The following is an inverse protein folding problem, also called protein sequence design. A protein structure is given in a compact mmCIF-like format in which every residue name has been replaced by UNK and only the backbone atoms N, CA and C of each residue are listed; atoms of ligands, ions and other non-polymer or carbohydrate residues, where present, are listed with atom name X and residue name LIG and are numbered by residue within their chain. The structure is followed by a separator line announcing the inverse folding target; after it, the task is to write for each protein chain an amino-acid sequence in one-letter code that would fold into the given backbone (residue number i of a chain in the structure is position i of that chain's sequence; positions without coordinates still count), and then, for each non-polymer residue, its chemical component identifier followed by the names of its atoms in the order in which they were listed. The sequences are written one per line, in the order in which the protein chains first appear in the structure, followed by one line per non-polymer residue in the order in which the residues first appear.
data_IF_613484091628
#
_entry.id   IF_613484091628
#
_cell.length_a   1.000
_cell.length_b   1.000
_cell.length_c   1.000
_cell.angle_alpha   90.00
_cell.angle_beta   90.00
_cell.angle_gamma   90.00
#
_symmetry.space_group_name_H-M   'P 1'
#
loop_
_entity.id
_entity.type
_entity.pdbx_description
1 polymer ?
#
# COMPACT_ATOMS: atom_id res chain seq x y z
N UNK A 1 -16.87 12.46 11.79
CA UNK A 1 -15.41 12.50 11.23
C UNK A 1 -16.05 10.34 11.35
N UNK A 2 -15.67 9.99 10.08
CA UNK A 2 -15.18 8.43 9.99
C UNK A 2 -14.21 8.06 8.83
N UNK A 3 -13.53 7.22 9.89
CA UNK A 3 -11.76 6.51 8.93
C UNK A 3 -12.33 5.54 8.39
N UNK A 4 -11.33 5.31 7.18
CA UNK A 4 -11.40 3.47 6.90
C UNK A 4 -9.92 3.77 5.65
N UNK A 5 -9.78 2.41 6.50
CA UNK A 5 -8.52 1.89 5.87
C UNK A 5 -8.42 1.42 4.02
N UNK A 6 -8.12 1.79 3.24
CA UNK A 6 -7.95 1.81 1.75
C UNK A 6 -6.85 0.84 1.45
N UNK A 7 -7.21 -0.50 1.15
CA UNK A 7 -5.67 -1.28 0.89
C UNK A 7 -5.44 -1.02 -1.10
N UNK A 8 -4.50 -0.58 -1.33
CA UNK A 8 -4.42 -0.16 -2.83
C UNK A 8 -3.17 -1.43 -3.75
N UNK A 9 -2.74 -2.39 -2.96
CA UNK A 9 -2.33 -2.80 -3.41
C UNK A 9 -1.14 -3.17 -2.29
N UNK A 10 -0.50 -4.69 -3.35
CA UNK A 10 0.73 -5.62 -1.98
C UNK A 10 2.06 -5.35 -3.15
N UNK A 11 3.13 -5.44 -2.60
CA UNK A 11 4.55 -5.21 -2.95
C UNK A 11 5.52 -5.26 -2.27
N UNK A 12 6.90 -5.81 -3.07
CA UNK A 12 8.07 -6.35 -2.06
C UNK A 12 9.13 -5.02 -2.09
N UNK A 13 9.72 -5.11 -0.98
CA UNK A 13 11.11 -4.20 -1.19
C UNK A 13 12.23 -4.85 0.06
N UNK A 14 13.40 -4.85 -0.22
CA UNK A 14 14.82 -5.07 0.82
C UNK A 14 14.03 -5.20 1.93
N UNK A 15 13.94 -5.72 2.87
CA UNK A 15 13.92 -5.42 4.21
C UNK A 15 15.14 -4.73 4.85
N UNK A 16 16.30 -4.79 4.56
CA UNK A 16 17.14 -3.86 5.07
C UNK A 16 17.27 -2.15 4.52
N UNK A 17 16.58 -2.13 3.51
CA UNK A 17 16.69 -0.44 2.93
C UNK A 17 15.56 -0.20 3.49
N UNK A 18 14.53 -1.00 4.04
CA UNK A 18 13.38 -0.58 4.97
C UNK A 18 13.68 -0.42 6.69
N UNK A 19 14.49 -1.34 6.76
CA UNK A 19 14.69 -1.06 8.42
C UNK A 19 15.86 -0.51 8.82
N UNK A 20 16.82 -0.51 7.64
CA UNK A 20 17.99 0.42 7.72
C UNK A 20 18.92 -0.24 8.51
N UNK A 21 19.43 0.77 10.27
CA UNK A 21 20.23 -0.07 10.70
C UNK A 21 19.62 -1.26 11.57
N UNK A 22 18.48 -1.42 11.85
CA UNK A 22 18.13 -2.32 12.62
C UNK A 22 18.00 -3.59 12.32
N UNK A 23 19.18 -4.62 13.21
CA UNK A 23 19.35 -5.79 12.64
C UNK A 23 18.42 -6.77 12.06
N UNK A 24 18.58 -7.63 10.76
CA UNK A 24 17.98 -8.30 10.54
C UNK A 24 17.32 -9.69 10.83
N UNK A 25 18.44 -10.00 12.46
CA UNK A 25 17.57 -10.77 13.31
C UNK A 25 16.40 -10.61 14.22
N UNK A 26 16.24 -8.72 14.16
CA UNK A 26 15.13 -8.69 14.84
C UNK A 26 13.91 -8.56 14.42
N UNK A 27 14.07 -8.06 13.26
CA UNK A 27 13.03 -7.54 12.42
C UNK A 27 12.45 -8.48 11.18
N UNK A 28 13.37 -9.70 10.78
CA UNK A 28 13.18 -10.54 10.21
C UNK A 28 12.28 -11.54 11.23
N UNK A 29 11.83 -11.43 12.80
CA UNK A 29 10.95 -12.31 13.28
C UNK A 29 9.53 -12.01 12.86
N UNK A 30 9.15 -10.33 12.92
CA UNK A 30 7.91 -9.84 12.32
C UNK A 30 7.58 -9.71 10.75
N UNK A 31 8.65 -9.36 10.45
CA UNK A 31 9.05 -9.44 8.94
C UNK A 31 9.62 -10.22 8.11
N UNK A 32 9.51 -11.87 8.07
CA UNK A 32 10.41 -12.59 7.24
C UNK A 32 10.38 -12.07 5.93
N UNK A 33 11.94 -12.60 5.66
CA UNK A 33 12.15 -12.05 4.04
C UNK A 33 12.35 -13.46 3.43
N UNK A 34 12.40 -13.13 2.11
CA UNK A 34 12.37 -14.21 1.29
C UNK A 34 13.85 -14.49 1.33
N UNK A 35 14.42 -15.19 -0.36
CA UNK A 35 15.90 -15.49 -0.64
C UNK A 35 16.21 -14.30 -1.36
N UNK A 36 15.71 -13.55 -1.98
CA UNK A 36 16.03 -11.95 -2.15
C UNK A 36 16.04 -10.99 -1.42
N UNK A 37 15.66 -11.39 -0.03
CA UNK A 37 15.73 -10.50 1.31
C UNK A 37 14.70 -9.58 1.14
N UNK A 38 13.64 -9.97 0.51
CA UNK A 38 12.48 -8.82 0.06
C UNK A 38 11.67 -9.59 1.14
N UNK A 39 10.19 -8.78 1.58
CA UNK A 39 9.70 -8.31 2.81
C UNK A 39 8.05 -8.11 1.85
N UNK A 40 7.53 -8.27 2.71
CA UNK A 40 5.86 -7.99 2.39
C UNK A 40 5.54 -6.44 2.71
N UNK A 41 4.89 -5.97 2.08
CA UNK A 41 4.48 -4.60 1.78
C UNK A 41 3.25 -4.34 1.45
N UNK A 42 2.21 -3.48 2.63
CA UNK A 42 0.90 -3.44 1.97
C UNK A 42 1.17 -1.34 1.82
N UNK A 43 0.64 -1.84 0.29
CA UNK A 43 0.50 0.27 0.13
C UNK A 43 -1.08 0.54 0.81
N UNK A 44 -1.23 0.90 2.03
CA UNK A 44 -2.79 1.02 2.62
C UNK A 44 -3.23 2.70 2.57
N UNK A 45 -3.63 3.19 2.53
CA UNK A 45 -4.45 4.77 2.45
C UNK A 45 -5.40 4.82 3.53
N UNK A 46 -5.41 6.12 3.81
CA UNK A 46 -6.13 6.45 4.87
C UNK A 46 -7.73 7.21 4.54
N UNK A 47 -8.66 6.89 4.11
CA UNK A 47 -10.17 7.90 4.07
C UNK A 47 -11.27 7.91 4.84
N UNK A 48 -10.88 9.59 4.85
CA UNK A 48 -11.50 10.45 6.19
C UNK A 48 -12.98 10.83 5.85
N UNK A 49 -13.82 10.46 5.80
CA UNK A 49 -15.01 11.21 5.76
C UNK A 49 -15.20 12.05 6.77
N UNK A 50 -15.47 13.50 6.41
CA UNK A 50 -15.61 14.75 7.48
C UNK A 50 -16.47 15.65 6.85
N UNK A 51 -17.57 15.98 7.56
CA UNK A 51 -19.24 16.44 6.51
C UNK A 51 -18.99 16.26 4.89
N UNK A 52 -19.00 17.53 4.40
CA UNK A 52 -18.80 16.96 3.31
C UNK A 52 -17.42 16.99 2.01
N UNK A 53 -16.48 16.81 2.95
CA UNK A 53 -15.15 16.39 2.29
C UNK A 53 -14.88 14.87 2.83
N UNK A 54 -14.72 14.18 1.15
CA UNK A 54 -13.82 13.05 1.38
C UNK A 54 -12.58 12.98 0.99
N UNK A 55 -11.35 12.83 2.24
CA UNK A 55 -9.87 13.22 1.85
C UNK A 55 -9.20 12.24 1.78
N UNK A 56 -8.46 11.58 0.83
CA UNK A 56 -7.80 10.49 0.57
C UNK A 56 -6.36 10.78 0.90
N UNK A 57 -5.65 10.05 2.01
CA UNK A 57 -3.90 10.27 2.39
C UNK A 57 -3.75 9.14 1.90
N UNK A 58 -2.38 9.39 0.63
CA UNK A 58 -1.88 8.45 -0.07
C UNK A 58 -2.79 8.10 -1.17
N UNK A 59 -2.11 7.57 -2.29
CA UNK A 59 -2.91 6.75 -3.25
C UNK A 59 -2.06 5.70 -3.82
N UNK A 60 -1.00 4.78 -2.93
CA UNK A 60 -1.11 3.57 -3.73
C UNK A 60 0.04 3.85 -5.38
N UNK A 61 0.43 2.67 -5.67
CA UNK A 61 1.52 2.83 -6.80
C UNK A 61 0.90 2.97 -7.98
N UNK A 62 -0.22 2.89 -8.11
CA UNK A 62 -1.61 3.39 -9.44
C UNK A 62 -0.55 1.72 -10.32
N UNK A 63 -1.60 1.85 -11.84
CA UNK A 63 -1.13 0.94 -12.79
C UNK A 63 -0.61 1.20 -14.12
N UNK A 64 0.04 2.81 -13.94
CA UNK A 64 0.39 3.27 -15.28
C UNK A 64 2.07 3.68 -15.38
N UNK A 65 2.55 2.83 -14.62
CA UNK A 65 4.04 2.53 -14.33
C UNK A 65 4.48 1.89 -15.79
N UNK A 66 5.78 1.60 -16.06
CA UNK A 66 5.98 0.50 -17.31
C UNK A 66 6.53 -0.90 -16.14
N UNK A 67 6.07 -1.84 -17.11
CA UNK A 67 6.06 -3.30 -16.45
C UNK A 67 7.60 -3.47 -15.74
N UNK A 68 9.30 -3.01 -16.31
CA UNK A 68 10.06 -2.75 -15.69
C UNK A 68 9.94 -2.28 -14.34
N UNK A 69 9.19 -0.65 -14.12
CA UNK A 69 9.26 -0.16 -13.15
C UNK A 69 8.61 -0.98 -11.89
N UNK A 70 7.05 -2.02 -12.41
CA UNK A 70 6.77 -2.27 -11.46
C UNK A 70 7.40 -3.53 -10.85
N UNK A 71 8.31 -4.58 -11.68
CA UNK A 71 9.56 -5.38 -11.14
C UNK A 71 10.24 -5.00 -10.45
N UNK A 72 10.83 -4.11 -9.92
CA UNK A 72 11.54 -3.56 -8.77
C UNK A 72 10.55 -3.89 -7.37
N UNK A 73 9.27 -3.83 -8.03
CA UNK A 73 8.55 -3.78 -6.55
C UNK A 73 7.68 -5.00 -6.53
N UNK A 74 7.70 -6.39 -7.34
CA UNK A 74 7.10 -8.00 -6.77
C UNK A 74 5.82 -7.08 -6.59
N UNK A 75 4.93 -7.05 -7.50
CA UNK A 75 3.49 -6.67 -6.70
C UNK A 75 2.91 -7.84 -6.69
N UNK A 76 2.12 -8.06 -5.64
CA UNK A 76 1.32 -9.92 -5.37
C UNK A 76 -0.08 -8.95 -5.12
N UNK A 77 -0.69 -9.79 -5.08
CA UNK A 77 -2.66 -10.10 -4.52
C UNK A 77 -3.26 -9.38 -5.66
N UNK A 78 -4.25 -9.21 -5.19
CA UNK A 78 -5.29 -8.85 -6.17
C UNK A 78 -6.08 -7.27 -5.63
N UNK A 79 -5.63 -6.87 -4.69
CA UNK A 79 -5.69 -5.24 -4.33
C UNK A 79 -5.30 -3.85 -4.74
N UNK A 80 -6.88 -3.22 -5.42
CA UNK A 80 -6.56 -1.58 -5.90
C UNK A 80 -7.09 -0.89 -4.77
N UNK A 81 -6.69 0.30 -5.41
CA UNK A 81 -7.21 1.77 -5.05
C UNK A 81 -9.35 1.86 -5.50
N UNK A 82 -9.35 1.51 -6.32
CA UNK A 82 -10.64 1.31 -6.86
C UNK A 82 -11.76 0.64 -6.37
N UNK A 83 -10.89 -0.75 -6.78
CA UNK A 83 -11.74 -1.94 -5.84
C UNK A 83 -12.39 -1.27 -4.34
N UNK A 84 -11.02 -1.19 -3.80
CA UNK A 84 -11.16 -1.04 -2.46
C UNK A 84 -11.82 0.41 -1.99
N UNK A 85 -11.53 1.65 -2.56
CA UNK A 85 -12.89 2.30 -2.57
C UNK A 85 -14.57 1.95 -2.72
N UNK A 86 -14.32 1.17 -4.16
CA UNK A 86 -15.31 0.78 -4.28
C UNK A 86 -16.27 -0.04 -2.87
N UNK A 87 -15.59 -1.39 -2.43
CA UNK A 87 -16.23 -2.06 -1.00
C UNK A 87 -16.17 -1.23 0.10
N UNK A 88 -15.50 0.21 0.05
CA UNK A 88 -15.72 1.07 1.07
C UNK A 88 -17.54 1.62 0.74
N UNK A 89 -18.10 1.42 -0.19
CA UNK A 89 -18.96 2.22 -0.79
C UNK A 89 -19.11 3.72 -1.28
N UNK A 90 -17.63 4.23 -1.99
CA UNK A 90 -17.33 5.16 -2.25
C UNK A 90 -16.50 4.99 -3.91
N UNK A 91 -16.98 6.31 -4.94
CA UNK A 91 -15.77 6.13 -6.25
C UNK A 91 -14.60 7.35 -6.02
N UNK A 92 -13.67 6.73 -6.91
CA UNK A 92 -12.70 7.77 -6.94
C UNK A 92 -12.74 9.57 -6.69
N UNK A 93 -13.82 9.39 -7.64
CA UNK A 93 -14.79 11.00 -8.52
C UNK A 93 -15.27 11.33 -6.96
N UNK A 94 -15.94 10.70 -5.88
CA UNK A 94 -16.12 11.39 -4.83
C UNK A 94 -15.07 12.02 -3.78
N UNK A 95 -13.93 11.74 -3.74
CA UNK A 95 -12.45 11.55 -3.11
C UNK A 95 -12.18 13.64 -3.60
N UNK A 96 -12.86 14.65 -2.61
CA UNK A 96 -12.41 15.97 -2.41
C UNK A 96 -11.00 16.43 -2.18
N UNK A 97 -10.08 15.48 -1.58
CA UNK A 97 -8.69 16.12 -1.07
C UNK A 97 -7.75 14.48 -1.31
#
# INVERSE_FOLDING_TARGET
MKLHAIEAGNFKLDGGAMFGVVPKTMWNKTNPADENNLIDIAARCLLIEDGNRLILIDTGMGNKQSDKFFSYYSLWGDHSLDKSLKNAGFHRDDVTD
#
